data_IF_873559343838
#
_entry.id   IF_873559343838
#
_cell.length_a   1.000
_cell.length_b   1.000
_cell.length_c   1.000
_cell.angle_alpha   90.00
_cell.angle_beta   90.00
_cell.angle_gamma   90.00
#
_symmetry.space_group_name_H-M   'P 1'
#
loop_
_entity.id
_entity.type
_entity.pdbx_description
1 polymer ?
#
# COMPACT_ATOMS: atom_id res chain seq x y z
N UNK A 1 -28.12 28.40 -30.89
CA UNK A 1 -29.15 26.79 -31.23
C UNK A 1 -28.65 26.05 -30.19
N UNK A 2 -30.14 25.52 -29.64
CA UNK A 2 -30.04 24.76 -28.63
C UNK A 2 -30.54 23.83 -28.89
N UNK A 3 -29.67 22.37 -28.39
CA UNK A 3 -29.69 21.27 -27.97
C UNK A 3 -30.98 20.21 -28.01
N UNK A 4 -31.39 20.03 -28.30
CA UNK A 4 -32.94 18.86 -28.49
C UNK A 4 -33.18 18.49 -27.30
N UNK A 5 -33.97 18.27 -26.45
CA UNK A 5 -34.00 17.43 -25.20
C UNK A 5 -33.51 16.06 -25.14
N UNK A 6 -34.05 15.53 -26.63
CA UNK A 6 -33.65 13.75 -26.29
C UNK A 6 -32.25 13.46 -26.18
N UNK A 7 -31.48 14.70 -26.98
CA UNK A 7 -30.01 14.41 -26.86
C UNK A 7 -29.54 14.54 -25.41
N UNK A 8 -30.16 15.55 -24.73
CA UNK A 8 -29.60 15.98 -23.50
C UNK A 8 -30.05 14.34 -22.84
N UNK A 9 -30.72 13.43 -22.73
CA UNK A 9 -31.26 12.07 -21.85
C UNK A 9 -30.10 11.13 -22.59
N UNK A 10 -29.25 11.63 -23.42
CA UNK A 10 -27.76 10.53 -23.85
C UNK A 10 -26.76 10.97 -23.28
N UNK A 11 -26.79 12.07 -22.40
CA UNK A 11 -25.31 12.23 -22.08
C UNK A 11 -25.34 11.98 -20.83
N UNK A 12 -24.60 10.64 -20.63
CA UNK A 12 -24.21 9.93 -19.13
C UNK A 12 -22.82 11.22 -19.08
N UNK A 13 -23.28 11.90 -17.76
CA UNK A 13 -21.92 12.56 -17.11
C UNK A 13 -21.16 11.58 -15.92
N UNK A 14 -21.06 10.08 -16.90
CA UNK A 14 -20.06 9.40 -15.97
C UNK A 14 -18.38 9.70 -16.36
N UNK A 15 -17.77 9.29 -15.17
CA UNK A 15 -16.24 9.73 -15.71
C UNK A 15 -15.99 8.49 -16.75
N UNK A 16 -15.16 8.92 -17.30
CA UNK A 16 -14.66 8.45 -18.63
C UNK A 16 -13.64 7.28 -18.12
N UNK A 17 -13.98 6.13 -18.82
CA UNK A 17 -13.03 4.74 -18.57
C UNK A 17 -11.96 4.70 -19.57
N UNK A 18 -10.90 3.65 -20.00
CA UNK A 18 -10.10 3.35 -20.61
C UNK A 18 -10.97 2.48 -21.97
N UNK A 19 -11.76 2.69 -21.80
CA UNK A 19 -12.85 1.54 -23.01
C UNK A 19 -13.91 2.16 -23.74
N UNK A 20 -13.61 3.13 -23.20
CA UNK A 20 -15.23 4.41 -23.61
C UNK A 20 -14.64 5.52 -24.90
N UNK A 21 -13.79 5.20 -25.39
CA UNK A 21 -12.95 6.34 -26.11
C UNK A 21 -12.44 5.77 -27.20
N UNK A 22 -12.09 6.34 -28.35
CA UNK A 22 -11.34 5.65 -29.96
C UNK A 22 -10.32 6.52 -29.17
N UNK A 23 -9.12 6.12 -30.30
CA UNK A 23 -7.74 6.07 -30.67
C UNK A 23 -7.46 8.04 -30.00
N UNK A 24 -6.71 8.13 -29.04
CA UNK A 24 -6.08 9.57 -28.52
C UNK A 24 -6.66 9.93 -27.15
N UNK A 25 -7.38 8.37 -26.76
CA UNK A 25 -7.71 8.96 -24.84
C UNK A 25 -6.98 7.68 -24.04
N UNK A 26 -6.02 8.07 -23.47
CA UNK A 26 -5.38 7.86 -22.61
C UNK A 26 -5.79 7.90 -21.21
N UNK A 27 -5.97 6.85 -20.03
CA UNK A 27 -5.95 7.12 -18.87
C UNK A 27 -5.31 5.97 -18.35
N UNK A 28 -4.50 6.31 -17.44
CA UNK A 28 -3.73 5.88 -16.39
C UNK A 28 -4.53 4.55 -15.38
N UNK A 29 -3.84 3.55 -15.02
CA UNK A 29 -4.42 3.01 -13.86
C UNK A 29 -4.35 2.78 -12.20
N UNK A 30 -3.28 3.96 -12.10
CA UNK A 30 -2.96 3.95 -10.57
C UNK A 30 -1.17 3.29 -10.60
N UNK A 31 -0.56 2.56 -11.88
CA UNK A 31 0.34 1.89 -11.76
C UNK A 31 1.59 2.64 -11.02
N UNK A 32 2.00 3.71 -11.15
CA UNK A 32 2.72 4.57 -10.72
C UNK A 32 3.71 4.63 -12.06
N UNK A 33 4.88 5.69 -12.08
CA UNK A 33 5.76 5.79 -12.90
C UNK A 33 7.14 5.09 -12.69
N UNK A 34 7.27 3.64 -14.13
CA UNK A 34 8.26 3.34 -13.60
C UNK A 34 9.94 3.77 -14.09
N UNK A 35 9.72 5.03 -15.21
CA UNK A 35 10.70 5.42 -15.70
C UNK A 35 10.36 6.76 -16.26
N UNK A 36 10.60 7.06 -17.93
CA UNK A 36 10.83 8.20 -18.64
C UNK A 36 10.15 7.61 -20.10
N UNK A 37 9.30 8.53 -20.46
CA UNK A 37 9.58 8.34 -21.98
C UNK A 37 10.40 9.03 -22.81
N UNK A 38 10.83 8.30 -23.93
CA UNK A 38 12.10 9.16 -24.91
C UNK A 38 11.08 10.03 -25.85
N UNK A 39 12.15 10.87 -26.55
CA UNK A 39 11.65 11.83 -27.64
C UNK A 39 10.85 11.03 -28.98
N UNK A 40 11.17 9.84 -29.36
CA UNK A 40 10.82 8.82 -29.96
C UNK A 40 9.60 7.84 -30.08
N UNK A 41 9.05 8.39 -28.72
CA UNK A 41 8.03 7.51 -28.34
C UNK A 41 8.25 5.91 -27.25
N UNK A 42 9.62 5.87 -27.42
CA UNK A 42 10.09 4.57 -26.49
C UNK A 42 9.72 5.12 -25.24
N UNK A 43 10.36 4.01 -24.60
CA UNK A 43 9.53 4.20 -22.90
C UNK A 43 11.62 3.32 -22.11
N UNK A 44 12.06 4.20 -21.45
CA UNK A 44 13.66 3.73 -20.76
C UNK A 44 13.36 3.74 -19.21
N UNK A 45 12.76 2.51 -18.50
CA UNK A 45 13.21 1.59 -17.33
C UNK A 45 13.80 2.45 -16.51
N UNK A 46 13.75 2.86 -15.42
CA UNK A 46 14.27 3.78 -13.86
C UNK A 46 14.11 2.72 -13.07
N UNK A 47 15.19 1.86 -12.80
CA UNK A 47 15.37 0.64 -11.26
C UNK A 47 14.90 1.11 -10.32
N UNK A 48 15.71 2.40 -10.26
CA UNK A 48 15.15 2.68 -8.32
C UNK A 48 13.54 3.28 -8.03
N UNK A 49 12.97 3.31 -9.35
CA UNK A 49 11.37 3.50 -9.29
C UNK A 49 10.39 2.37 -9.10
N UNK A 50 11.34 1.21 -9.97
CA UNK A 50 10.51 -0.62 -9.97
C UNK A 50 10.33 -1.00 -8.36
N UNK A 51 9.28 -1.10 -8.06
CA UNK A 51 9.10 -1.79 -6.70
C UNK A 51 9.32 -3.22 -6.86
N UNK A 52 10.18 -3.64 -5.93
CA UNK A 52 10.28 -5.04 -5.54
C UNK A 52 9.89 -5.36 -4.20
N UNK A 53 9.84 -6.98 -4.31
CA UNK A 53 8.69 -7.33 -3.05
C UNK A 53 9.96 -8.53 -2.44
N UNK A 54 10.87 -7.82 -0.92
CA UNK A 54 12.12 -8.56 -0.12
C UNK A 54 11.43 -9.41 0.38
N UNK A 55 11.63 -10.69 -0.22
CA UNK A 55 11.30 -12.02 0.59
C UNK A 55 12.37 -12.56 1.99
N UNK A 56 11.91 -12.46 3.02
CA UNK A 56 13.08 -12.60 4.03
C UNK A 56 13.68 -14.38 3.94
N UNK A 57 14.88 -14.34 4.20
CA UNK A 57 15.93 -15.36 4.14
C UNK A 57 14.83 -16.66 5.19
N UNK A 58 15.23 -17.49 4.57
CA UNK A 58 14.85 -18.94 5.75
C UNK A 58 13.21 -19.21 6.16
N UNK A 59 12.23 -18.24 5.02
CA UNK A 59 11.03 -18.04 5.20
C UNK A 59 10.18 -19.83 5.20
N UNK A 60 10.70 -20.85 4.56
CA UNK A 60 10.39 -22.02 4.28
C UNK A 60 10.43 -22.52 5.30
N UNK A 61 11.52 -22.66 6.13
CA UNK A 61 11.75 -23.29 7.71
C UNK A 61 11.22 -22.50 8.84
N UNK A 62 10.57 -21.01 8.92
CA UNK A 62 9.97 -20.13 9.63
C UNK A 62 9.30 -21.19 10.13
N UNK A 63 8.93 -21.12 11.66
CA UNK A 63 7.54 -22.40 12.18
C UNK A 63 6.70 -21.29 12.17
N UNK A 64 6.58 -20.02 12.46
CA UNK A 64 5.23 -19.66 12.41
C UNK A 64 4.16 -19.52 11.22
N UNK A 65 2.73 -19.95 11.37
CA UNK A 65 2.02 -19.67 10.77
C UNK A 65 0.81 -18.75 10.63
N UNK A 66 0.17 -18.95 10.20
CA UNK A 66 -1.06 -17.89 9.86
C UNK A 66 -2.50 -18.37 10.88
N UNK A 67 -1.94 -19.24 11.71
CA UNK A 67 -2.86 -19.18 12.56
C UNK A 67 -2.22 -19.70 13.65
N UNK A 68 -3.42 -19.88 14.98
CA UNK A 68 -2.70 -20.16 16.16
C UNK A 68 -3.56 -20.91 16.76
N UNK A 69 -3.42 -21.93 17.93
CA UNK A 69 -4.82 -22.74 18.47
C UNK A 69 -5.51 -22.45 19.07
N UNK A 70 -6.75 -22.59 18.93
CA UNK A 70 -7.82 -22.71 19.95
C UNK A 70 -7.40 -22.47 22.01
N UNK A 71 -6.81 -23.51 21.81
CA UNK A 71 -6.46 -23.47 23.41
C UNK A 71 -5.84 -22.11 23.83
N UNK A 72 -5.05 -21.54 23.20
CA UNK A 72 -4.54 -20.49 23.95
C UNK A 72 -5.77 -19.06 23.36
N UNK A 73 -5.90 -18.93 25.18
CA UNK A 73 -6.49 -17.56 25.03
C UNK A 73 -5.75 -16.41 24.62
N UNK A 74 -6.95 -15.28 24.15
CA UNK A 74 -6.23 -14.12 23.51
C UNK A 74 -5.65 -13.35 24.60
N UNK A 75 -4.89 -12.42 24.64
CA UNK A 75 -4.17 -11.82 25.87
C UNK A 75 -4.42 -10.36 25.26
N UNK A 76 -4.26 -9.37 26.17
CA UNK A 76 -4.06 -7.83 25.63
C UNK A 76 -3.02 -7.46 26.21
N UNK A 77 -2.62 -6.65 25.67
CA UNK A 77 -1.33 -5.35 26.18
C UNK A 77 -1.78 -4.83 27.40
N UNK A 78 -1.35 -4.78 28.85
CA UNK A 78 -1.47 -3.90 30.02
C UNK A 78 -0.60 -2.88 30.06
N UNK A 79 -0.90 -1.27 30.23
CA UNK A 79 -0.14 -0.84 30.53
C UNK A 79 -0.82 0.05 31.41
N UNK A 80 -0.70 0.01 32.60
CA UNK A 80 -1.22 0.30 33.52
C UNK A 80 -0.95 1.87 34.18
N UNK A 81 -1.32 3.32 34.12
CA UNK A 81 -0.69 4.32 34.87
C UNK A 81 0.01 5.01 33.60
N UNK A 82 -0.23 4.48 32.36
CA UNK A 82 0.95 4.89 31.11
C UNK A 82 -0.38 5.76 30.11
N UNK A 83 -0.57 6.81 30.06
CA UNK A 83 -1.49 7.07 29.16
C UNK A 83 -1.04 6.67 27.51
N UNK A 84 0.25 6.74 27.21
CA UNK A 84 1.09 6.30 26.10
C UNK A 84 0.63 5.10 25.97
N UNK A 85 0.59 4.18 26.79
CA UNK A 85 0.37 3.11 26.51
C UNK A 85 1.56 1.84 25.80
N UNK A 86 1.29 1.01 24.87
CA UNK A 86 2.23 0.78 23.87
C UNK A 86 3.19 1.72 23.12
N UNK A 87 3.07 2.86 23.19
CA UNK A 87 3.83 3.94 22.27
C UNK A 87 4.83 4.66 23.59
N UNK A 88 4.71 3.97 24.42
CA UNK A 88 5.72 5.03 25.31
C UNK A 88 6.92 5.11 25.58
N UNK A 89 7.64 5.54 24.66
CA UNK A 89 8.99 5.73 24.85
C UNK A 89 9.95 5.28 26.02
N UNK A 90 9.44 5.61 27.32
CA UNK A 90 10.23 5.88 28.48
C UNK A 90 10.04 4.22 28.70
N UNK A 91 8.71 3.36 28.46
CA UNK A 91 8.56 2.05 28.92
C UNK A 91 9.55 1.00 27.87
N UNK A 92 9.49 1.49 26.84
CA UNK A 92 10.31 1.34 25.39
C UNK A 92 11.49 1.17 26.11
N UNK A 93 12.24 2.61 26.69
CA UNK A 93 13.72 2.28 26.96
C UNK A 93 13.97 1.43 28.18
N UNK A 94 13.21 1.36 28.95
CA UNK A 94 13.51 0.64 30.39
C UNK A 94 13.59 -0.75 29.90
N UNK A 95 12.49 -1.48 28.93
CA UNK A 95 12.71 -2.86 28.37
C UNK A 95 13.76 -2.71 27.46
N UNK A 96 14.71 -2.13 26.91
CA UNK A 96 15.38 -2.11 26.05
C UNK A 96 16.83 -2.35 27.00
N UNK A 97 16.85 -1.42 28.15
CA UNK A 97 17.89 -1.72 29.17
C UNK A 97 18.10 -2.94 30.03
N UNK A 98 16.87 -3.51 30.24
CA UNK A 98 16.70 -4.70 30.93
C UNK A 98 16.99 -5.67 29.90
N UNK A 99 16.62 -5.81 28.80
CA UNK A 99 17.15 -6.63 27.55
C UNK A 99 18.12 -7.03 27.19
N UNK A 100 19.08 -6.21 27.68
CA UNK A 100 20.55 -5.92 27.47
C UNK A 100 21.10 -5.24 26.60
N UNK A 101 20.62 -4.38 26.19
CA UNK A 101 20.60 -3.01 25.09
C UNK A 101 21.91 -2.42 25.31
N UNK A 102 22.87 -2.36 26.77
CA UNK A 102 24.31 -1.80 26.99
C UNK A 102 24.93 -2.86 27.25
N UNK A 103 25.71 -3.67 26.45
CA UNK A 103 27.02 -4.40 27.52
C UNK A 103 28.11 -3.37 26.24
#
# INVERSE_FOLDING_TARGET
>A
MKPTQALGKKLTRLALTTKQTNKGYYKGTGTGSTGRHTKHGGYIIDWDKVRTYVVPENLKDFKLTPFVTRRIEKSRGQFPGDPKGAFSGEAYLKKWKDEGGES
#
